data_IF_167496727697
#
_entry.id   IF_167496727697
#
_cell.length_a   1.000
_cell.length_b   1.000
_cell.length_c   1.000
_cell.angle_alpha   90.00
_cell.angle_beta   90.00
_cell.angle_gamma   90.00
#
_symmetry.space_group_name_H-M   'P 1'
#
loop_
_entity.id
_entity.type
_entity.pdbx_description
1 polymer ?
#
# COMPACT_ATOMS: atom_id res chain seq x y z
N UNK A 1 47.74 49.61 -36.53
CA UNK A 1 46.20 49.74 -35.87
C UNK A 1 45.69 48.78 -35.76
N UNK A 2 45.78 48.20 -34.89
CA UNK A 2 44.94 48.94 -33.69
C UNK A 2 43.26 48.56 -33.59
N UNK A 3 43.12 47.66 -32.69
CA UNK A 3 41.72 47.74 -32.09
C UNK A 3 40.21 47.36 -32.96
N UNK A 4 39.62 45.93 -32.20
CA UNK A 4 38.63 46.49 -31.48
C UNK A 4 38.66 44.58 -30.72
N UNK A 5 38.56 45.05 -29.41
CA UNK A 5 38.67 44.04 -27.79
C UNK A 5 37.26 43.22 -27.37
N UNK A 6 37.03 42.66 -27.03
CA UNK A 6 36.91 42.87 -25.60
C UNK A 6 35.42 41.92 -25.48
N UNK A 7 34.97 41.09 -24.68
CA UNK A 7 34.03 40.57 -23.68
C UNK A 7 32.48 40.09 -24.33
N UNK A 8 31.44 39.13 -23.94
CA UNK A 8 31.66 38.09 -22.80
C UNK A 8 31.33 36.76 -22.96
N UNK A 9 31.63 35.85 -22.69
CA UNK A 9 31.77 35.42 -21.52
C UNK A 9 30.14 34.88 -21.03
N UNK A 10 29.76 34.03 -21.12
CA UNK A 10 28.83 33.09 -20.12
C UNK A 10 28.35 32.15 -20.66
N UNK A 11 29.17 31.06 -21.14
CA UNK A 11 27.79 29.86 -21.66
C UNK A 11 28.50 28.84 -20.94
N UNK A 12 29.38 28.91 -19.90
CA UNK A 12 29.71 27.50 -18.72
C UNK A 12 28.69 27.70 -17.14
N UNK A 13 27.86 27.51 -16.88
CA UNK A 13 27.03 27.21 -16.47
C UNK A 13 25.71 26.44 -16.79
N UNK A 14 25.20 25.13 -16.33
CA UNK A 14 25.27 24.38 -15.23
C UNK A 14 25.00 23.37 -15.07
N UNK A 15 25.85 22.05 -15.67
CA UNK A 15 25.73 20.68 -15.58
C UNK A 15 26.06 20.14 -14.02
N UNK A 16 24.78 20.22 -13.61
CA UNK A 16 24.90 19.45 -12.21
C UNK A 16 25.71 18.00 -12.16
N UNK A 17 26.87 18.49 -11.96
CA UNK A 17 28.07 17.81 -11.45
C UNK A 17 27.78 16.64 -10.17
N UNK A 18 27.03 16.02 -9.39
CA UNK A 18 26.84 15.74 -8.67
C UNK A 18 28.12 14.35 -9.00
N UNK A 19 28.57 14.45 -8.30
CA UNK A 19 30.03 13.60 -7.78
C UNK A 19 29.72 12.36 -7.74
N UNK A 20 30.96 11.60 -8.34
CA UNK A 20 30.39 9.99 -7.80
C UNK A 20 30.45 9.40 -6.59
N UNK A 21 29.34 9.09 -6.19
CA UNK A 21 29.37 8.30 -5.34
C UNK A 21 28.80 6.93 -5.56
N UNK A 22 29.62 5.97 -6.53
CA UNK A 22 29.40 4.42 -6.82
C UNK A 22 30.37 3.31 -6.07
N UNK A 23 29.84 3.99 -4.17
CA UNK A 23 30.69 3.16 -3.76
C UNK A 23 29.72 2.39 -2.44
N UNK A 24 29.42 1.64 -2.73
CA UNK A 24 28.34 0.20 -2.03
C UNK A 24 28.28 0.61 -0.29
N UNK A 25 27.01 1.42 -0.36
CA UNK A 25 26.55 1.76 0.94
C UNK A 25 27.13 0.52 1.75
N UNK A 26 28.25 1.13 2.81
CA UNK A 26 28.57 -0.33 4.33
C UNK A 26 27.44 0.31 5.07
N UNK A 27 25.91 -0.22 5.15
CA UNK A 27 25.19 0.07 6.30
C UNK A 27 25.18 -1.04 7.58
N UNK A 28 26.37 -1.44 7.83
CA UNK A 28 26.71 -2.45 9.01
C UNK A 28 26.98 -1.98 10.27
N UNK A 29 27.54 -0.85 10.01
CA UNK A 29 28.00 0.04 11.29
C UNK A 29 27.41 1.27 11.46
N UNK A 30 25.89 1.18 10.98
CA UNK A 30 24.74 2.49 11.48
C UNK A 30 24.12 2.04 12.61
N UNK A 31 24.02 3.14 13.56
CA UNK A 31 22.59 3.28 15.10
C UNK A 31 21.73 3.00 13.98
N UNK A 32 20.31 2.21 14.81
CA UNK A 32 19.43 1.84 14.16
C UNK A 32 18.41 3.12 14.01
N UNK A 33 18.61 3.83 14.96
CA UNK A 33 17.88 5.34 14.73
C UNK A 33 18.44 6.03 13.52
N UNK A 34 19.73 5.94 13.22
CA UNK A 34 20.40 6.61 12.54
C UNK A 34 20.17 6.14 10.76
N UNK A 35 20.03 4.75 10.69
CA UNK A 35 19.86 4.21 9.65
C UNK A 35 17.97 4.38 9.23
N UNK A 36 17.50 4.37 10.44
CA UNK A 36 16.03 4.31 10.15
C UNK A 36 15.54 6.05 9.71
N UNK A 37 16.22 7.27 10.25
CA UNK A 37 16.22 8.27 9.48
C UNK A 37 16.69 8.81 8.69
N UNK A 38 17.91 8.58 8.03
CA UNK A 38 18.59 8.18 6.55
C UNK A 38 17.96 7.80 5.77
N UNK A 39 17.03 6.79 6.00
CA UNK A 39 16.24 5.92 4.90
C UNK A 39 15.14 6.96 4.42
N UNK A 40 14.62 7.77 5.62
CA UNK A 40 13.87 8.68 5.79
C UNK A 40 14.00 9.90 4.60
N UNK A 41 15.14 10.04 4.82
CA UNK A 41 15.50 11.55 4.37
C UNK A 41 15.75 10.99 2.46
N UNK A 42 16.25 9.87 2.21
CA UNK A 42 16.25 9.18 0.78
C UNK A 42 14.85 9.17 0.40
N UNK A 43 14.18 8.39 1.10
CA UNK A 43 12.58 9.00 0.74
C UNK A 43 12.17 9.95 -0.07
N UNK A 44 12.85 11.19 1.20
CA UNK A 44 11.75 12.53 0.43
C UNK A 44 13.00 13.38 -0.56
N UNK A 45 13.93 12.18 -1.04
CA UNK A 45 14.67 12.69 -2.50
C UNK A 45 13.95 12.00 -3.43
N UNK A 46 13.66 10.50 -3.09
CA UNK A 46 12.96 10.16 -4.09
C UNK A 46 11.65 10.78 -4.33
N UNK A 47 11.03 10.92 -3.25
CA UNK A 47 9.75 11.94 -4.25
C UNK A 47 10.26 12.99 -4.67
N UNK A 48 11.21 13.83 -4.61
CA UNK A 48 11.52 14.61 -5.39
C UNK A 48 11.97 14.42 -6.88
N UNK A 49 12.82 13.45 -6.46
CA UNK A 49 13.09 13.14 -8.05
C UNK A 49 12.06 12.40 -8.94
N UNK A 50 11.11 11.96 -8.16
CA UNK A 50 9.84 11.45 -8.49
C UNK A 50 8.78 12.50 -9.69
N UNK A 51 8.84 13.46 -8.70
CA UNK A 51 8.22 14.85 -9.02
C UNK A 51 8.41 15.42 -10.41
N UNK A 52 9.86 15.46 -10.55
CA UNK A 52 11.03 16.00 -11.63
C UNK A 52 10.66 14.95 -12.88
N UNK A 53 10.84 13.75 -12.51
CA UNK A 53 10.49 12.71 -13.56
C UNK A 53 9.66 13.29 -14.22
N UNK A 54 8.10 13.53 -13.68
CA UNK A 54 6.86 13.46 -14.01
C UNK A 54 6.65 15.05 -15.09
N UNK A 55 7.77 15.88 -14.49
CA UNK A 55 7.72 17.39 -14.85
C UNK A 55 8.78 17.33 -16.41
N UNK A 56 9.70 16.30 -16.31
CA UNK A 56 10.06 15.87 -17.40
C UNK A 56 9.11 15.47 -18.69
N UNK A 57 8.63 14.32 -18.07
CA UNK A 57 7.60 13.61 -19.28
C UNK A 57 6.03 14.55 -19.57
N UNK A 58 6.08 15.52 -18.71
CA UNK A 58 4.74 16.77 -19.09
C UNK A 58 5.39 17.18 -20.69
N UNK A 59 6.86 18.08 -20.37
CA UNK A 59 7.60 18.59 -21.45
C UNK A 59 7.58 18.04 -22.87
N UNK A 60 8.17 16.59 -22.43
CA UNK A 60 8.74 15.50 -23.60
C UNK A 60 7.13 15.53 -24.65
N UNK A 61 6.04 14.88 -23.43
CA UNK A 61 4.43 14.84 -23.80
C UNK A 61 3.72 16.23 -25.10
N UNK A 62 4.19 17.75 -24.51
CA UNK A 62 3.67 18.54 -24.90
C UNK A 62 4.88 19.04 -26.11
N UNK A 63 5.98 18.68 -26.30
CA UNK A 63 7.13 19.02 -28.03
C UNK A 63 6.88 18.09 -28.13
N UNK A 64 6.03 16.87 -27.76
CA UNK A 64 5.89 15.55 -28.53
C UNK A 64 7.36 14.98 -29.16
N UNK A 65 8.13 15.24 -28.69
CA UNK A 65 9.44 14.75 -28.65
C UNK A 65 9.94 13.22 -29.23
N UNK A 66 8.75 12.06 -28.18
CA UNK A 66 9.09 10.82 -28.56
C UNK A 66 8.18 10.74 -30.14
N UNK A 67 8.01 11.50 -30.63
CA UNK A 67 7.37 11.42 -32.18
C UNK A 67 8.72 11.30 -32.94
N UNK A 68 9.31 12.62 -32.55
CA UNK A 68 10.99 12.86 -33.52
C UNK A 68 11.52 11.78 -33.14
N UNK A 69 11.45 11.41 -31.79
CA UNK A 69 12.44 9.73 -31.47
C UNK A 69 12.14 8.36 -32.41
N UNK A 70 11.07 8.80 -33.28
CA UNK A 70 10.26 7.57 -34.08
C UNK A 70 9.61 6.78 -33.34
N UNK A 71 9.24 7.16 -31.80
CA UNK A 71 8.26 6.51 -30.71
C UNK A 71 6.57 6.85 -31.39
N UNK A 72 5.98 6.22 -31.45
CA UNK A 72 4.18 5.45 -31.84
C UNK A 72 3.21 6.27 -30.72
N UNK A 73 4.00 6.17 -29.37
CA UNK A 73 3.61 6.79 -28.20
C UNK A 73 3.86 7.32 -27.48
N UNK A 74 4.05 8.29 -25.81
CA UNK A 74 4.38 8.48 -25.26
C UNK A 74 5.07 6.79 -24.40
N UNK A 75 3.94 6.15 -24.72
CA UNK A 75 3.86 4.74 -23.62
C UNK A 75 5.29 4.01 -24.66
N UNK A 76 4.99 3.84 -25.54
CA UNK A 76 6.48 3.17 -26.00
C UNK A 76 7.44 3.93 -26.12
N UNK A 77 7.88 5.09 -25.76
CA UNK A 77 8.95 6.05 -25.60
C UNK A 77 9.19 5.44 -24.21
N UNK A 78 8.17 5.67 -23.09
CA UNK A 78 8.74 5.35 -21.86
C UNK A 78 9.04 3.36 -21.48
N UNK A 79 8.68 2.92 -22.36
CA UNK A 79 8.78 1.59 -22.54
C UNK A 79 10.29 1.37 -22.93
N UNK A 80 10.52 1.18 -24.24
CA UNK A 80 11.55 1.17 -25.22
C UNK A 80 12.74 1.83 -24.92
N UNK A 81 12.91 2.89 -24.28
CA UNK A 81 14.00 3.90 -24.27
C UNK A 81 14.26 4.16 -23.20
N UNK A 82 13.52 4.43 -21.94
CA UNK A 82 13.87 4.53 -20.71
C UNK A 82 13.19 3.23 -20.00
N UNK A 83 13.06 2.09 -20.76
CA UNK A 83 13.64 0.72 -19.70
C UNK A 83 12.38 0.79 -18.49
N UNK A 84 11.32 1.35 -18.45
CA UNK A 84 9.92 1.28 -17.96
C UNK A 84 9.40 0.20 -18.04
N UNK A 85 9.05 -0.80 -17.19
CA UNK A 85 8.04 -2.07 -17.31
C UNK A 85 6.91 -1.51 -17.79
N UNK A 86 5.56 -1.80 -18.29
CA UNK A 86 4.61 -1.48 -18.74
C UNK A 86 3.80 -0.94 -17.79
N UNK A 87 3.59 -1.84 -16.95
CA UNK A 87 2.59 -0.84 -15.59
C UNK A 87 3.02 0.31 -14.92
N UNK A 88 4.79 0.30 -15.31
CA UNK A 88 5.47 1.48 -14.09
C UNK A 88 5.29 2.65 -15.01
N UNK A 89 5.59 2.39 -16.31
CA UNK A 89 4.85 3.27 -17.70
C UNK A 89 3.72 4.21 -17.47
N UNK A 90 2.76 3.38 -17.52
CA UNK A 90 1.41 3.93 -17.42
C UNK A 90 1.30 4.28 -16.28
N UNK A 91 1.35 3.76 -15.05
CA UNK A 91 1.59 5.02 -13.81
C UNK A 91 2.34 6.19 -13.73
N UNK A 92 2.98 6.32 -14.54
CA UNK A 92 3.94 7.88 -14.55
C UNK A 92 3.12 8.34 -15.75
N UNK A 93 2.75 8.16 -16.72
CA UNK A 93 2.38 8.85 -18.15
C UNK A 93 0.81 8.93 -16.92
N UNK A 94 -0.02 8.39 -16.51
CA UNK A 94 -1.46 8.72 -16.20
C UNK A 94 -1.11 9.99 -14.53
N UNK A 95 -0.38 9.36 -13.69
CA UNK A 95 0.32 10.49 -12.70
C UNK A 95 0.69 12.17 -13.09
N UNK A 96 1.64 12.21 -14.71
CA UNK A 96 1.85 13.05 -14.91
C UNK A 96 0.79 14.07 -15.57
N UNK A 97 -0.33 12.93 -16.43
CA UNK A 97 -1.17 13.87 -17.23
C UNK A 97 -2.80 13.95 -15.93
N UNK A 98 -2.81 13.29 -14.69
CA UNK A 98 -3.33 14.58 -13.71
C UNK A 98 -2.82 14.88 -13.20
N UNK A 99 -1.71 15.37 -12.87
CA UNK A 99 -0.98 16.78 -12.19
C UNK A 99 -0.70 18.02 -13.63
N UNK A 100 -0.90 17.55 -14.70
CA UNK A 100 -1.55 18.65 -15.60
C UNK A 100 -2.63 19.19 -16.02
N UNK A 101 -3.44 18.25 -15.54
CA UNK A 101 -5.15 18.64 -14.89
C UNK A 101 -5.22 19.35 -13.65
N UNK A 102 -4.78 19.36 -12.46
CA UNK A 102 -4.74 19.26 -11.24
C UNK A 102 -3.08 19.80 -10.59
N UNK A 103 -2.62 20.96 -10.77
CA UNK A 103 -1.04 21.46 -10.76
C UNK A 103 -0.99 21.02 -9.24
N UNK A 104 -1.79 21.15 -8.27
CA UNK A 104 -1.73 21.32 -6.66
C UNK A 104 -1.30 20.16 -6.20
N UNK A 105 -1.24 18.30 -6.92
CA UNK A 105 -1.29 18.07 -6.63
C UNK A 105 0.50 17.25 -7.00
N UNK A 106 0.97 18.40 -8.01
CA UNK A 106 2.65 18.22 -7.48
C UNK A 106 3.14 18.52 -6.11
N UNK A 107 3.04 19.22 -5.27
CA UNK A 107 3.22 19.88 -4.10
C UNK A 107 2.85 18.52 -3.10
N UNK A 108 2.12 17.76 -3.19
CA UNK A 108 1.73 17.08 -2.49
C UNK A 108 2.72 15.65 -2.95
N UNK A 109 3.20 15.22 -4.19
CA UNK A 109 3.99 14.54 -4.46
C UNK A 109 5.40 14.62 -4.08
N UNK A 110 6.25 15.85 -4.26
CA UNK A 110 6.91 16.45 -3.49
C UNK A 110 7.35 15.73 -1.88
N UNK A 111 5.79 16.31 -1.13
CA UNK A 111 6.01 15.93 0.48
C UNK A 111 5.64 14.88 0.48
N UNK A 112 5.94 13.62 -0.30
CA UNK A 112 5.74 12.59 -0.16
C UNK A 112 4.17 11.89 0.45
N UNK A 113 3.22 13.05 0.24
CA UNK A 113 1.57 12.75 0.59
C UNK A 113 0.82 11.87 -0.02
N UNK A 114 0.98 11.91 -1.40
CA UNK A 114 0.83 10.89 -2.44
C UNK A 114 1.86 10.45 -3.53
N UNK A 115 1.29 9.14 -3.13
CA UNK A 115 2.16 8.28 -4.22
C UNK A 115 1.80 7.78 -5.44
N UNK A 116 2.79 7.33 -6.83
CA UNK A 116 2.03 7.21 -8.12
C UNK A 116 1.00 6.71 -7.86
N UNK A 117 0.57 5.15 -6.92
CA UNK A 117 -0.87 4.32 -7.32
C UNK A 117 -1.72 5.20 -7.13
N UNK A 118 -1.56 6.28 -6.28
CA UNK A 118 -3.20 6.98 -5.87
C UNK A 118 -2.66 7.98 -7.11
N UNK A 119 -2.01 8.57 -7.41
CA UNK A 119 -2.32 9.37 -9.12
C UNK A 119 -2.53 8.48 -9.97
N UNK A 120 -2.28 7.28 -10.36
CA UNK A 120 -2.68 6.57 -11.78
C UNK A 120 -4.39 6.56 -10.98
N UNK A 121 -4.43 5.93 -10.30
CA UNK A 121 -6.07 5.63 -9.77
C UNK A 121 -6.71 7.00 -9.99
N UNK A 122 -6.61 8.13 -9.66
CA UNK A 122 -7.40 9.58 -9.59
C UNK A 122 -7.07 9.68 -11.07
N UNK A 123 -6.63 9.63 -11.75
CA UNK A 123 -6.54 10.06 -13.14
C UNK A 123 -7.77 9.09 -13.95
N UNK A 124 -7.55 8.07 -13.75
CA UNK A 124 -8.51 6.90 -13.91
C UNK A 124 -9.85 6.90 -14.27
N UNK A 125 -10.31 7.37 -12.75
CA UNK A 125 -11.49 7.66 -12.24
C UNK A 125 -12.02 8.82 -12.82
N UNK A 126 -11.06 10.09 -12.66
CA UNK A 126 -11.52 11.25 -12.98
C UNK A 126 -11.45 11.28 -14.36
N UNK A 127 -11.11 10.60 -14.99
CA UNK A 127 -11.31 10.31 -16.91
C UNK A 127 -12.64 9.63 -16.98
N UNK A 128 -13.14 8.36 -16.22
CA UNK A 128 -14.25 7.53 -16.29
C UNK A 128 -15.39 8.28 -15.52
N UNK A 129 -15.09 9.66 -14.88
CA UNK A 129 -16.22 10.14 -14.67
C UNK A 129 -16.56 11.63 -15.66
N UNK A 130 -15.56 11.97 -16.48
CA UNK A 130 -15.15 12.81 -16.77
C UNK A 130 -15.54 14.18 -16.25
N UNK A 131 -14.77 14.11 -15.01
CA UNK A 131 -15.12 15.01 -13.74
C UNK A 131 -14.24 16.72 -14.05
N UNK A 132 -14.51 17.18 -13.88
CA UNK A 132 -14.48 18.95 -14.18
C UNK A 132 -12.94 18.83 -12.99
N UNK A 133 -11.90 20.48 -12.79
CA UNK A 133 -10.90 20.51 -12.56
C UNK A 133 -11.33 20.38 -10.76
N UNK A 134 -12.70 21.57 -10.38
CA UNK A 134 -12.62 21.64 -8.93
C UNK A 134 -13.14 20.23 -8.44
N UNK A 135 -13.95 19.13 -9.06
CA UNK A 135 -13.88 17.64 -9.00
C UNK A 135 -12.75 16.76 -8.17
N UNK A 136 -11.82 16.89 -8.92
CA UNK A 136 -10.60 16.43 -9.36
C UNK A 136 -9.38 16.89 -7.81
N UNK A 137 -9.86 18.21 -7.66
CA UNK A 137 -9.57 18.56 -6.74
C UNK A 137 -9.58 17.92 -5.41
N UNK A 138 -11.29 18.24 -5.22
CA UNK A 138 -12.18 17.82 -3.72
C UNK A 138 -11.71 16.13 -3.94
N UNK A 139 -11.74 15.02 -5.11
CA UNK A 139 -10.89 13.95 -4.92
C UNK A 139 -9.50 14.01 -4.74
N UNK A 140 -9.02 14.97 -4.72
CA UNK A 140 -6.97 14.31 -4.42
C UNK A 140 -7.24 15.11 -2.61
N UNK A 141 -7.80 16.00 -2.42
CA UNK A 141 -8.03 15.77 -0.50
C UNK A 141 -8.71 15.01 0.09
N UNK A 142 -9.71 14.36 -0.66
CA UNK A 142 -10.23 12.70 -0.20
C UNK A 142 -9.21 12.22 0.40
N UNK A 143 -8.28 11.74 -0.83
CA UNK A 143 -7.37 10.53 -0.82
C UNK A 143 -6.21 10.72 0.31
N UNK A 144 -5.97 12.23 0.77
CA UNK A 144 -4.95 12.67 1.43
C UNK A 144 -5.15 12.46 2.76
N UNK A 145 -6.67 12.70 2.96
CA UNK A 145 -6.37 12.56 4.74
C UNK A 145 -6.40 11.12 5.49
N UNK A 146 -6.73 10.15 4.56
CA UNK A 146 -6.93 8.68 4.92
C UNK A 146 -5.97 8.00 4.49
N UNK A 147 -5.36 8.00 5.22
CA UNK A 147 -4.09 6.80 4.02
C UNK A 147 -4.44 5.21 4.69
N UNK A 148 -4.83 4.72 3.22
CA UNK A 148 -6.12 3.39 3.15
C UNK A 148 -5.31 2.54 2.50
N UNK A 149 -6.25 1.57 1.86
CA UNK A 149 -5.15 0.42 1.36
C UNK A 149 -5.60 0.92 -0.05
N UNK A 150 -5.52 0.45 -1.10
CA UNK A 150 -5.49 0.53 -2.34
C UNK A 150 -7.42 0.54 -3.03
N UNK A 151 -7.60 -0.64 -2.35
CA UNK A 151 -9.01 -1.21 -2.79
C UNK A 151 -9.59 -0.34 -2.14
N UNK A 152 -9.79 0.87 -0.92
CA UNK A 152 -10.13 1.60 0.16
C UNK A 152 -10.29 2.39 -1.04
N UNK A 153 -9.11 2.88 -0.84
CA UNK A 153 -8.95 4.51 -2.07
C UNK A 153 -9.84 4.43 -3.11
N UNK A 154 -10.08 3.24 -3.79
CA UNK A 154 -10.85 3.27 -5.21
C UNK A 154 -12.05 2.90 -4.80
N UNK A 155 -12.57 2.11 -3.80
CA UNK A 155 -14.52 2.47 -3.39
C UNK A 155 -14.59 3.65 -3.05
N UNK A 156 -13.69 4.32 -2.30
CA UNK A 156 -14.20 5.75 -2.10
C UNK A 156 -14.14 7.26 -3.16
N UNK A 157 -13.26 7.14 -4.00
CA UNK A 157 -13.32 7.66 -5.47
C UNK A 157 -14.51 7.24 -5.95
N UNK A 158 -14.73 6.00 -6.08
CA UNK A 158 -15.81 5.35 -6.57
C UNK A 158 -17.70 5.85 -6.29
N UNK A 159 -17.50 5.80 -4.83
CA UNK A 159 -18.72 6.50 -4.47
C UNK A 159 -18.41 7.94 -4.88
N UNK A 160 -17.62 8.96 -4.38
CA UNK A 160 -17.40 10.08 -4.72
C UNK A 160 -18.16 11.18 -6.14
N UNK A 161 -17.97 9.76 -7.11
CA UNK A 161 -18.03 10.20 -8.33
C UNK A 161 -19.40 9.55 -8.73
N UNK A 162 -20.15 8.96 -7.50
CA UNK A 162 -21.14 7.87 -7.95
C UNK A 162 -20.96 7.19 -9.15
N UNK A 163 -19.76 6.44 -9.50
CA UNK A 163 -19.36 5.90 -10.51
C UNK A 163 -19.60 3.91 -9.82
N UNK A 164 -20.49 3.09 -10.87
CA UNK A 164 -20.35 1.99 -10.27
C UNK A 164 -19.46 1.27 -9.83
N UNK A 165 -19.09 0.32 -8.80
CA UNK A 165 -18.10 -0.32 -8.57
C UNK A 165 -17.76 -1.48 -9.54
N UNK A 166 -16.69 -1.87 -10.53
CA UNK A 166 -16.46 -2.52 -11.60
C UNK A 166 -16.93 -4.25 -10.71
N UNK A 167 -17.29 -4.83 -11.27
CA UNK A 167 -18.28 -6.19 -10.89
C UNK A 167 -16.70 -6.97 -10.98
N UNK A 168 -16.56 -7.60 -9.64
CA UNK A 168 -15.46 -8.62 -9.69
C UNK A 168 -16.08 -9.91 -10.62
N UNK A 169 -15.21 -10.37 -11.38
CA UNK A 169 -15.65 -11.78 -12.14
C UNK A 169 -14.96 -12.69 -10.76
N UNK A 170 -15.92 -13.79 -10.45
CA UNK A 170 -14.94 -14.81 -10.03
C UNK A 170 -15.20 -16.16 -10.78
N UNK A 171 -14.02 -16.22 -11.57
CA UNK A 171 -14.07 -18.29 -12.39
C UNK A 171 -14.34 -19.14 -11.20
N UNK A 172 -15.22 -19.69 -10.92
CA UNK A 172 -15.10 -21.07 -10.05
C UNK A 172 -15.45 -21.94 -11.33
N UNK A 173 -14.43 -22.78 -10.89
CA UNK A 173 -14.47 -24.23 -11.75
C UNK A 173 -14.81 -25.57 -10.50
N UNK A 174 -15.37 -26.43 -10.63
CA UNK A 174 -16.46 -26.89 -9.62
C UNK A 174 -16.81 -28.09 -10.64
N UNK A 175 -16.67 -29.29 -10.19
CA UNK A 175 -16.99 -30.80 -10.36
C UNK A 175 -18.93 -30.83 -10.35
N UNK A 176 -18.74 -32.12 -11.14
CA UNK A 176 -20.55 -32.07 -11.09
C UNK A 176 -20.90 -32.25 -9.94
N UNK A 177 -20.28 -33.14 -8.76
CA UNK A 177 -21.18 -33.02 -8.11
C UNK A 177 -21.76 -32.33 -7.38
N UNK A 178 -20.45 -30.90 -6.85
CA UNK A 178 -20.89 -29.80 -6.36
C UNK A 178 -21.56 -28.64 -7.44
N UNK A 179 -21.56 -28.71 -8.35
CA UNK A 179 -22.09 -28.22 -9.12
C UNK A 179 -24.01 -28.55 -9.08
N UNK A 180 -24.41 -29.58 -8.95
CA UNK A 180 -25.58 -30.29 -8.76
C UNK A 180 -25.66 -29.54 -7.39
N UNK A 181 -24.88 -29.67 -6.37
CA UNK A 181 -25.17 -28.92 -4.98
C UNK A 181 -25.35 -27.08 -4.75
N UNK A 182 -24.95 -27.00 -5.64
CA UNK A 182 -24.99 -25.37 -5.62
C UNK A 182 -26.14 -25.44 -6.68
N UNK A 183 -26.87 -25.89 -7.28
CA UNK A 183 -27.93 -25.66 -8.18
C UNK A 183 -29.01 -25.76 -7.28
N UNK A 184 -29.12 -26.90 -6.15
CA UNK A 184 -29.91 -27.19 -5.00
C UNK A 184 -30.07 -25.97 -4.01
N UNK A 185 -28.63 -25.88 -3.72
CA UNK A 185 -28.60 -24.61 -2.68
C UNK A 185 -29.19 -23.24 -3.03
N UNK A 186 -29.44 -23.02 -4.41
CA UNK A 186 -29.90 -22.16 -5.06
C UNK A 186 -30.89 -21.68 -5.14
N UNK A 187 -31.46 -22.87 -5.32
CA UNK A 187 -33.18 -23.38 -5.18
C UNK A 187 -33.76 -22.97 -4.15
N UNK A 188 -33.23 -23.39 -2.84
CA UNK A 188 -33.92 -23.26 -1.99
C UNK A 188 -33.53 -21.52 -1.09
N UNK A 189 -32.27 -20.86 -1.77
CA UNK A 189 -32.29 -19.60 -1.72
C UNK A 189 -33.48 -18.44 -2.04
N UNK A 190 -33.63 -18.91 -2.97
CA UNK A 190 -35.01 -18.14 -3.71
C UNK A 190 -34.10 -16.83 -4.73
N UNK A 191 -32.61 -17.27 -5.13
CA UNK A 191 -32.45 -16.60 -5.82
C UNK A 191 -31.62 -16.55 -6.96
N UNK A 192 -31.93 -15.85 -8.64
CA UNK A 192 -32.04 -16.02 -9.65
C UNK A 192 -30.66 -15.67 -10.19
N UNK A 193 -29.37 -14.55 -8.97
CA UNK A 193 -27.94 -14.73 -9.60
C UNK A 193 -26.95 -15.33 -8.74
N UNK A 194 -25.99 -15.47 -9.31
CA UNK A 194 -25.22 -16.52 -8.17
C UNK A 194 -24.67 -15.86 -7.22
N UNK A 195 -24.64 -14.62 -7.95
CA UNK A 195 -23.73 -13.58 -6.91
C UNK A 195 -24.64 -12.73 -5.90
N UNK A 196 -25.85 -13.28 -5.98
CA UNK A 196 -26.91 -12.88 -4.57
C UNK A 196 -27.19 -14.09 -3.70
N UNK A 197 -26.91 -15.25 -4.28
CA UNK A 197 -26.82 -16.54 -3.35
C UNK A 197 -25.30 -16.71 -2.76
N UNK A 198 -24.47 -16.46 -3.30
CA UNK A 198 -23.52 -16.67 -2.94
C UNK A 198 -23.37 -15.11 -1.19
N UNK A 199 -24.29 -14.26 -2.03
CA UNK A 199 -23.41 -13.14 -0.77
C UNK A 199 -25.02 -13.48 0.60
N UNK A 200 -25.84 -14.05 0.31
CA UNK A 200 -26.87 -14.61 1.33
C UNK A 200 -26.34 -15.98 2.37
N UNK A 201 -25.38 -17.10 1.47
CA UNK A 201 -24.39 -17.55 1.75
C UNK A 201 -23.38 -17.43 3.20
N UNK A 202 -23.18 -16.21 2.64
CA UNK A 202 -22.19 -15.43 3.51
C UNK A 202 -21.88 -14.97 4.60
N UNK A 203 -23.43 -13.88 4.48
CA UNK A 203 -24.04 -13.35 5.88
C UNK A 203 -24.57 -14.42 6.86
N UNK A 204 -24.92 -15.79 6.45
CA UNK A 204 -25.42 -16.73 7.37
C UNK A 204 -24.31 -17.22 8.10
N UNK A 205 -23.33 -17.26 7.80
CA UNK A 205 -22.03 -18.08 8.51
C UNK A 205 -21.45 -16.62 9.66
N UNK A 206 -21.11 -15.67 8.93
CA UNK A 206 -20.52 -14.39 9.70
C UNK A 206 -21.37 -14.09 11.40
N UNK A 207 -23.15 -14.57 11.01
CA UNK A 207 -23.52 -14.08 11.81
C UNK A 207 -23.65 -15.07 13.42
N UNK A 208 -23.35 -16.60 12.98
CA UNK A 208 -23.68 -17.40 13.92
C UNK A 208 -23.17 -17.25 15.52
N UNK A 209 -23.88 -17.22 16.53
CA UNK A 209 -23.46 -17.09 17.98
C UNK A 209 -22.43 -18.42 18.39
N UNK A 210 -21.34 -18.29 18.95
CA UNK A 210 -20.41 -19.49 19.16
C UNK A 210 -20.75 -19.47 20.58
N UNK A 211 -21.36 -21.43 20.67
CA UNK A 211 -21.03 -21.52 22.06
C UNK A 211 -20.09 -21.51 22.73
N UNK A 212 -19.65 -21.34 23.79
CA UNK A 212 -18.89 -20.76 24.85
C UNK A 212 -18.37 -21.71 25.42
N UNK A 213 -17.10 -22.74 24.87
CA UNK A 213 -16.65 -23.77 25.66
C UNK A 213 -15.30 -23.27 26.43
N UNK A 214 -15.26 -23.28 27.59
CA UNK A 214 -14.51 -22.73 28.57
C UNK A 214 -13.43 -23.85 28.48
N UNK A 215 -12.28 -23.13 28.18
CA UNK A 215 -10.64 -24.23 27.94
C UNK A 215 -10.14 -24.48 29.41
N UNK A 216 -9.46 -25.79 29.57
CA UNK A 216 -8.99 -26.11 30.07
C UNK A 216 -7.25 -25.18 30.66
N UNK A 217 -7.22 -24.50 31.88
CA UNK A 217 -6.05 -23.51 31.53
C UNK A 217 -4.21 -24.54 31.39
N UNK A 218 -4.52 -25.89 31.22
CA UNK A 218 -2.87 -26.40 31.14
C UNK A 218 -2.87 -26.47 29.81
N UNK A 219 -3.48 -26.22 28.76
CA UNK A 219 -3.05 -26.56 27.48
C UNK A 219 -1.99 -25.39 26.98
N UNK A 220 -0.68 -25.84 26.15
CA UNK A 220 -0.26 -25.05 25.94
C UNK A 220 -0.45 -24.13 24.71
N UNK A 221 -1.11 -24.65 23.77
CA UNK A 221 -1.79 -23.45 22.94
C UNK A 221 -3.91 -22.84 23.46
N UNK A 222 -3.46 -21.48 23.06
CA UNK A 222 -5.06 -21.12 23.27
C UNK A 222 -5.62 -21.68 21.95
N UNK A 223 -6.70 -21.95 22.73
CA UNK A 223 -8.17 -23.08 22.23
C UNK A 223 -9.07 -21.52 21.16
N UNK A 224 -9.52 -22.32 20.51
CA UNK A 224 -10.64 -21.41 19.51
C UNK A 224 -11.29 -20.53 20.14
N UNK A 225 -11.74 -20.62 21.23
CA UNK A 225 -12.41 -19.77 21.92
C UNK A 225 -12.05 -18.39 22.84
N UNK A 226 -10.96 -18.92 23.36
CA UNK A 226 -9.80 -17.97 23.76
C UNK A 226 -9.36 -16.99 22.77
N UNK A 227 -8.85 -17.41 21.34
CA UNK A 227 -7.70 -17.03 20.39
C UNK A 227 -9.00 -15.87 20.11
N UNK A 228 -10.19 -16.17 19.82
CA UNK A 228 -11.24 -15.37 19.03
C UNK A 228 -11.46 -14.53 20.24
N UNK A 229 -11.49 -14.43 21.41
CA UNK A 229 -12.29 -13.47 22.75
C UNK A 229 -10.59 -12.38 22.51
N UNK A 230 -9.83 -13.27 22.47
CA UNK A 230 -8.54 -12.33 22.49
C UNK A 230 -7.73 -11.25 21.54
N UNK A 231 -8.61 -11.27 20.38
CA UNK A 231 -8.53 -11.02 18.88
C UNK A 231 -9.50 -9.91 18.82
N UNK A 232 -10.87 -10.19 19.06
CA UNK A 232 -11.91 -9.30 19.63
C UNK A 232 -11.89 -8.04 20.51
N UNK A 233 -11.02 -8.65 21.76
CA UNK A 233 -10.57 -7.01 22.82
C UNK A 233 -9.33 -6.58 21.86
N UNK A 234 -8.42 -6.85 21.39
CA UNK A 234 -7.47 -6.78 20.30
C UNK A 234 -8.11 -5.69 19.37
N UNK A 235 -9.49 -5.71 19.20
CA UNK A 235 -9.59 -5.11 17.63
C UNK A 235 -9.18 -5.78 16.57
N UNK A 236 -8.64 -6.74 16.63
CA UNK A 236 -8.14 -7.35 15.55
C UNK A 236 -6.72 -6.78 14.97
N UNK A 237 -6.13 -6.18 16.09
CA UNK A 237 -4.53 -5.84 15.91
C UNK A 237 -3.52 -5.95 16.80
N UNK A 238 -1.99 -5.71 16.25
CA UNK A 238 -0.99 -6.49 17.11
C UNK A 238 -1.00 -5.21 18.19
N UNK A 239 -1.09 -5.79 19.45
CA UNK A 239 -0.78 -5.06 20.62
C UNK A 239 0.66 -4.99 21.11
N UNK A 240 1.67 -5.24 19.94
CA UNK A 240 3.32 -4.73 20.30
C UNK A 240 3.26 -3.62 20.24
N UNK A 241 4.02 -2.84 21.64
CA UNK A 241 4.49 -1.60 21.62
C UNK A 241 5.74 -1.31 21.53
N UNK A 242 6.23 -0.63 21.01
CA UNK A 242 7.85 -0.12 20.20
C UNK A 242 8.06 0.39 21.66
N UNK A 243 9.53 -0.01 22.10
CA UNK A 243 10.01 0.25 23.39
C UNK A 243 10.86 1.89 23.37
N UNK A 244 10.99 2.16 21.52
CA UNK A 244 12.16 3.21 20.97
C UNK A 244 10.88 4.07 21.00
N UNK A 245 9.69 4.22 20.35
CA UNK A 245 8.75 4.80 19.81
C UNK A 245 7.40 5.19 20.67
N UNK A 246 7.06 4.29 21.31
CA UNK A 246 6.06 4.15 22.18
C UNK A 246 4.75 3.58 20.76
N UNK A 247 5.35 3.43 19.79
CA UNK A 247 4.02 3.14 17.99
C UNK A 247 3.63 1.58 18.82
N UNK A 248 2.01 1.48 18.71
CA UNK A 248 1.32 0.23 18.95
C UNK A 248 1.55 -0.23 17.23
N UNK A 249 1.76 -0.98 16.95
CA UNK A 249 1.86 -1.69 15.73
C UNK A 249 0.43 -1.95 15.38
N UNK A 250 -0.10 -1.39 13.64
CA UNK A 250 -1.09 -1.48 13.05
C UNK A 250 -1.39 -2.50 12.57
N UNK A 251 -0.63 -3.45 12.52
CA UNK A 251 -0.82 -4.72 11.80
C UNK A 251 -1.96 -5.53 12.02
N UNK A 252 -3.06 -6.20 11.28
CA UNK A 252 -4.26 -6.46 11.66
C UNK A 252 -4.31 -7.58 10.69
N UNK A 253 -3.20 -8.31 10.04
CA UNK A 253 -2.81 -9.85 9.17
C UNK A 253 -2.01 -10.76 10.15
N UNK A 254 -2.57 -12.07 10.32
CA UNK A 254 -1.29 -12.82 10.64
C UNK A 254 -1.12 -12.93 11.93
N UNK A 255 -2.32 -12.78 12.71
CA UNK A 255 -2.25 -12.74 14.00
C UNK A 255 -2.29 -13.81 14.91
N UNK A 256 -1.32 -14.31 15.77
CA UNK A 256 -1.03 -15.24 17.03
C UNK A 256 -0.92 -14.80 18.28
N UNK A 257 -1.68 -15.74 19.26
CA UNK A 257 -1.81 -15.32 20.02
C UNK A 257 -0.86 -16.40 21.28
N UNK A 258 -0.37 -15.11 21.97
CA UNK A 258 1.04 -15.34 22.44
C UNK A 258 0.89 -15.16 23.57
N UNK A 259 1.98 -15.60 24.72
CA UNK A 259 2.12 -15.50 26.32
C UNK A 259 3.13 -14.42 26.89
N UNK A 260 2.43 -13.93 27.61
CA UNK A 260 3.24 -12.44 27.62
C UNK A 260 4.14 -12.78 29.14
N UNK A 261 4.05 -13.89 30.11
CA UNK A 261 5.04 -14.65 30.52
C UNK A 261 4.70 -16.42 29.82
N UNK A 262 5.97 -16.47 28.83
CA UNK A 262 5.72 -17.91 28.11
C UNK A 262 5.83 -19.37 28.87
N UNK A 263 5.12 -20.10 28.24
CA UNK A 263 4.21 -21.57 28.94
C UNK A 263 5.90 -22.23 29.46
N UNK A 264 6.62 -22.06 29.33
CA UNK A 264 7.87 -22.79 29.80
C UNK A 264 8.37 -22.16 30.97
N UNK A 265 8.18 -20.69 31.13
CA UNK A 265 8.41 -20.49 32.42
C UNK A 265 7.19 -20.55 33.66
N UNK A 266 6.15 -21.47 33.25
CA UNK A 266 5.33 -22.01 34.82
C UNK A 266 4.08 -21.20 33.71
N UNK A 267 4.20 -20.03 32.96
CA UNK A 267 3.23 -19.27 32.23
C UNK A 267 2.09 -19.92 31.66
N UNK A 268 0.48 -19.81 32.74
CA UNK A 268 -0.37 -20.11 32.56
C UNK A 268 -1.59 -19.98 31.35
N UNK A 269 -2.18 -20.37 30.53
CA UNK A 269 -3.01 -19.98 29.15
C UNK A 269 -4.12 -19.51 30.06
N UNK A 270 -4.19 -18.44 30.30
CA UNK A 270 -5.81 -17.60 30.68
C UNK A 270 -5.60 -15.96 30.42
N UNK A 271 -6.22 -15.82 29.88
CA UNK A 271 -6.48 -14.60 29.19
C UNK A 271 -5.75 -13.16 29.66
N UNK A 272 -5.32 -13.07 30.78
CA UNK A 272 -4.79 -12.49 31.69
C UNK A 272 -3.37 -12.58 30.99
N UNK A 273 -2.45 -13.45 30.46
CA UNK A 273 -1.33 -13.71 30.46
C UNK A 273 -1.41 -13.91 28.69
N UNK A 274 -2.34 -13.83 27.96
CA UNK A 274 -2.17 -13.53 26.99
C UNK A 274 -2.07 -12.33 26.28
N UNK A 275 -1.72 -12.25 24.86
CA UNK A 275 -2.04 -10.83 23.87
C UNK A 275 -1.92 -11.36 22.40
N UNK A 276 -2.04 -10.94 21.37
CA UNK A 276 -2.10 -10.56 20.06
C UNK A 276 -1.17 -10.35 19.32
N UNK A 277 0.18 -10.73 19.34
CA UNK A 277 1.30 -10.15 18.11
C UNK A 277 0.35 -10.69 16.68
N UNK A 278 1.14 -10.02 15.59
CA UNK A 278 1.77 -10.43 14.66
C UNK A 278 2.96 -11.21 14.53
N UNK A 279 3.10 -12.28 13.43
CA UNK A 279 4.20 -13.25 13.19
C UNK A 279 5.21 -12.82 13.24
N UNK A 280 5.85 -11.79 13.09
CA UNK A 280 7.25 -10.69 12.61
C UNK A 280 7.05 -10.34 13.96
N UNK A 281 5.89 -9.68 14.97
CA UNK A 281 6.58 -9.25 16.51
C UNK A 281 6.45 -10.72 17.76
N UNK A 282 5.91 -11.27 16.99
CA UNK A 282 5.90 -12.59 17.67
C UNK A 282 7.54 -13.36 18.27
N UNK A 283 7.76 -13.43 16.75
CA UNK A 283 9.32 -13.58 16.52
C UNK A 283 10.14 -12.74 16.86
N UNK A 284 9.87 -11.84 16.68
CA UNK A 284 11.03 -10.38 17.56
C UNK A 284 10.99 -10.49 18.85
N UNK A 285 10.11 -10.85 19.83
CA UNK A 285 9.56 -11.00 21.40
C UNK A 285 10.67 -12.47 21.52
N UNK A 286 10.26 -13.41 20.60
CA UNK A 286 11.05 -14.32 21.32
C UNK A 286 12.55 -14.24 21.01
N UNK A 287 12.98 -13.62 19.77
CA UNK A 287 14.57 -12.90 19.77
C UNK A 287 14.67 -12.90 21.08
N UNK A 288 14.24 -11.58 21.56
CA UNK A 288 14.82 -11.28 22.53
C UNK A 288 14.87 -11.48 23.96
N UNK A 289 13.73 -12.99 24.08
CA UNK A 289 13.72 -13.78 25.39
C UNK A 289 15.26 -14.57 25.15
N UNK A 290 15.57 -14.50 23.88
CA UNK A 290 17.33 -15.31 23.75
C UNK A 290 17.90 -14.68 23.90
N UNK A 291 18.08 -13.53 23.27
CA UNK A 291 19.10 -13.12 23.74
C UNK A 291 19.02 -12.17 25.18
N UNK A 292 18.30 -12.45 25.75
CA UNK A 292 18.23 -12.07 27.14
C UNK A 292 18.89 -13.36 27.68
N UNK A 293 18.92 -14.56 27.28
CA UNK A 293 19.54 -16.30 28.17
C UNK A 293 18.62 -16.22 29.31
N UNK A 294 16.88 -15.89 28.43
CA UNK A 294 15.79 -16.76 29.55
C UNK A 294 15.66 -18.17 29.27
N UNK A 295 16.34 -18.61 28.18
CA UNK A 295 16.10 -19.72 28.04
C UNK A 295 17.56 -20.43 28.17
#
# INVERSE_FOLDING_TARGET
MAQMRKRNSALKSMVYRNKKEGGGMNLKNLKNEVLVQNTKNLIKEENRILAKVLAHFQEIEERKLYLELGYGSLFLFAVKELGYKEASAQRRIEAMRFINKTPEARAMVEKGELNLSNLSLLERVSREAQATHAQSVAALNLIQEESTSAVESEAKLRGYFKLENKKRVVKIEMDEETYQLWLATKAKLGEVLDAAAIKKLCKSQVEMPQKKVRQAPTTRTAGRVLRRELLKQAEHQCEYVSSINGRRCENRHFLQADHKVPYFLGGKTVQPNMRVLCQQHNAHVYQKLKEKNVF
#
